data_IF_244346097824
#
_entry.id   IF_244346097824
#
_cell.length_a   1.000
_cell.length_b   1.000
_cell.length_c   1.000
_cell.angle_alpha   90.00
_cell.angle_beta   90.00
_cell.angle_gamma   90.00
#
_symmetry.space_group_name_H-M   'P 1'
#
loop_
_entity.id
_entity.type
_entity.pdbx_description
1 polymer ?
#
# COMPACT_ATOMS: atom_id res chain seq x y z
N UNK A 1 18.10 15.32 21.28
CA UNK A 1 17.56 16.08 19.39
C UNK A 1 17.94 17.25 19.00
N UNK A 2 18.77 18.69 19.65
CA UNK A 2 18.85 19.56 19.36
C UNK A 2 20.49 19.67 18.75
N UNK A 3 21.17 18.63 19.45
CA UNK A 3 22.58 18.21 19.13
C UNK A 3 22.71 17.62 17.57
N UNK A 4 21.84 16.76 17.70
CA UNK A 4 21.53 15.87 16.27
C UNK A 4 20.85 16.46 15.51
N UNK A 5 20.02 17.63 15.20
CA UNK A 5 19.33 18.41 14.12
C UNK A 5 20.63 19.36 13.74
N UNK A 6 21.37 19.87 14.78
CA UNK A 6 22.08 20.78 14.53
C UNK A 6 23.52 19.63 13.87
N UNK A 7 23.92 18.66 13.95
CA UNK A 7 25.19 17.76 13.17
C UNK A 7 24.68 17.69 11.90
N UNK A 8 23.00 17.24 11.84
CA UNK A 8 22.70 17.10 10.09
C UNK A 8 22.09 18.11 9.40
N UNK A 9 22.23 19.42 10.27
CA UNK A 9 21.70 20.93 9.57
C UNK A 9 23.28 21.18 8.90
N UNK A 10 24.23 21.09 9.66
CA UNK A 10 25.60 21.55 9.68
C UNK A 10 26.33 20.64 8.33
N UNK A 11 25.40 19.08 8.29
CA UNK A 11 26.16 18.78 7.35
C UNK A 11 25.52 18.79 6.06
N UNK A 12 23.76 19.18 5.93
CA UNK A 12 23.51 19.69 4.94
C UNK A 12 24.39 20.78 4.17
N UNK A 13 24.71 21.96 5.15
CA UNK A 13 25.15 23.30 4.56
C UNK A 13 26.25 22.69 4.02
N UNK A 14 27.15 21.78 4.53
CA UNK A 14 28.64 21.49 3.65
C UNK A 14 28.16 21.20 2.98
N UNK A 15 27.20 20.18 2.57
CA UNK A 15 26.85 19.95 0.97
C UNK A 15 26.51 20.58 0.28
N UNK A 16 25.72 21.51 0.89
CA UNK A 16 25.21 22.94 -0.15
C UNK A 16 25.94 23.64 -0.43
N UNK A 17 27.41 23.83 0.56
CA UNK A 17 28.22 24.39 0.03
C UNK A 17 29.25 24.44 -1.48
N UNK A 18 29.30 22.96 -1.07
CA UNK A 18 30.29 21.93 -2.30
C UNK A 18 29.64 21.69 -3.57
N UNK A 19 28.06 22.34 -3.71
CA UNK A 19 27.52 21.86 -4.56
C UNK A 19 27.10 23.60 -5.82
N UNK A 20 27.79 24.53 -5.33
CA UNK A 20 27.87 25.66 -5.97
C UNK A 20 28.80 26.20 -7.00
N UNK A 21 28.12 26.49 -8.18
CA UNK A 21 29.28 26.64 -9.50
C UNK A 21 30.52 27.52 -8.86
N UNK A 22 31.81 27.13 -9.13
CA UNK A 22 32.63 28.05 -9.04
C UNK A 22 33.45 28.60 -9.73
N UNK A 23 33.66 30.26 -9.00
CA UNK A 23 33.80 31.89 -10.29
C UNK A 23 34.90 30.70 -11.36
N UNK A 24 34.88 31.10 -12.72
CA UNK A 24 35.49 30.13 -13.48
C UNK A 24 36.91 31.29 -13.80
N UNK A 25 37.98 30.31 -14.75
CA UNK A 25 39.18 30.78 -14.47
C UNK A 25 39.75 32.01 -14.96
N UNK A 26 40.11 32.92 -14.06
CA UNK A 26 40.48 34.51 -13.97
C UNK A 26 41.60 34.40 -15.13
N UNK A 27 41.77 35.30 -15.71
CA UNK A 27 42.96 35.34 -16.64
C UNK A 27 44.13 35.88 -16.26
N UNK A 28 45.27 35.59 -16.58
CA UNK A 28 46.38 36.11 -15.78
C UNK A 28 47.14 37.27 -16.43
N UNK A 29 47.30 38.00 -15.42
CA UNK A 29 47.96 38.90 -15.87
C UNK A 29 48.33 39.94 -13.81
N UNK A 30 49.75 39.90 -13.84
CA UNK A 30 50.54 40.45 -12.94
C UNK A 30 50.58 41.05 -11.59
N UNK A 31 51.51 41.29 -10.85
CA UNK A 31 51.71 40.75 -9.89
C UNK A 31 51.59 42.72 -8.83
N UNK A 32 51.08 42.88 -8.04
CA UNK A 32 52.28 43.44 -6.77
C UNK A 32 51.73 43.54 -5.41
N UNK A 33 52.14 42.89 -4.00
CA UNK A 33 51.85 43.51 -2.68
C UNK A 33 51.12 42.38 -1.35
N UNK A 34 52.33 42.16 -0.87
CA UNK A 34 52.01 41.37 0.68
C UNK A 34 51.22 41.61 1.09
N UNK A 35 50.44 40.96 1.71
CA UNK A 35 49.44 40.87 2.79
C UNK A 35 49.55 39.07 3.12
N UNK A 36 49.88 39.47 4.70
CA UNK A 36 49.90 37.85 5.59
C UNK A 36 49.04 37.54 4.76
N UNK A 37 49.16 36.16 4.81
CA UNK A 37 48.27 34.88 4.65
C UNK A 37 47.27 34.64 6.10
N UNK A 38 46.29 34.90 5.82
CA UNK A 38 45.20 34.34 6.71
C UNK A 38 44.78 32.89 6.60
N UNK A 39 44.50 31.80 7.51
CA UNK A 39 44.56 30.76 7.58
C UNK A 39 43.25 30.26 6.46
N UNK A 40 43.19 29.51 5.55
CA UNK A 40 42.57 29.49 4.51
C UNK A 40 41.17 28.51 5.16
N UNK A 41 41.05 28.99 6.41
CA UNK A 41 39.50 28.36 6.95
C UNK A 41 38.56 29.12 6.66
N UNK A 42 38.92 30.38 6.49
CA UNK A 42 37.48 31.95 6.50
C UNK A 42 37.49 32.08 5.22
N UNK A 43 37.79 31.14 4.14
CA UNK A 43 37.31 31.48 2.27
C UNK A 43 37.13 30.59 1.89
N UNK A 44 36.24 29.21 2.87
CA UNK A 44 35.22 28.30 2.19
C UNK A 44 33.94 28.60 2.56
N UNK A 45 33.59 29.51 3.38
CA UNK A 45 32.09 30.63 4.32
C UNK A 45 31.81 31.09 2.74
N UNK A 46 31.79 30.83 1.70
CA UNK A 46 30.28 31.48 0.94
C UNK A 46 29.12 31.57 1.28
N UNK A 47 28.83 32.20 2.52
CA UNK A 47 27.81 31.79 3.91
C UNK A 47 26.45 31.44 2.76
N UNK A 48 26.03 30.55 2.55
CA UNK A 48 24.20 30.51 2.44
C UNK A 48 23.60 31.38 3.77
N UNK A 49 23.43 32.71 3.19
CA UNK A 49 22.63 33.60 3.83
C UNK A 49 21.25 33.01 3.73
N UNK A 50 20.27 32.14 5.16
CA UNK A 50 19.25 32.68 5.13
C UNK A 50 18.49 34.00 4.64
N UNK A 51 19.22 35.46 5.12
CA UNK A 51 18.68 36.65 5.04
C UNK A 51 17.99 36.87 6.57
N UNK A 52 17.00 37.60 6.58
CA UNK A 52 16.36 37.77 8.16
C UNK A 52 16.19 36.44 9.13
N UNK A 53 16.72 35.04 8.58
CA UNK A 53 16.35 34.11 9.14
C UNK A 53 17.34 33.33 9.93
N UNK A 54 18.71 34.27 9.41
CA UNK A 54 20.02 33.89 9.76
C UNK A 54 20.06 34.41 11.53
N UNK A 55 19.23 35.18 11.76
CA UNK A 55 19.35 35.73 13.12
C UNK A 55 18.17 34.25 14.24
N UNK A 56 17.68 33.47 13.45
CA UNK A 56 17.32 32.79 14.30
C UNK A 56 18.03 31.34 14.36
N UNK A 57 18.00 30.59 15.82
CA UNK A 57 18.54 29.55 16.15
C UNK A 57 18.77 28.44 15.24
N UNK A 58 19.65 27.86 14.65
CA UNK A 58 19.39 26.66 13.35
C UNK A 58 18.64 25.46 14.42
N UNK A 59 18.31 24.82 15.51
CA UNK A 59 17.77 24.39 16.07
C UNK A 59 15.79 24.66 15.74
N UNK A 60 15.69 26.06 16.01
CA UNK A 60 14.45 26.66 15.65
C UNK A 60 13.96 26.66 14.21
N UNK A 61 14.97 26.89 13.28
CA UNK A 61 14.74 26.61 11.98
C UNK A 61 14.38 25.37 11.63
N UNK A 62 15.34 24.45 12.19
CA UNK A 62 14.86 22.97 11.65
C UNK A 62 13.39 22.09 12.45
N UNK A 63 12.96 23.42 13.21
CA UNK A 63 11.60 23.04 13.71
C UNK A 63 10.38 23.37 12.85
N UNK A 64 10.93 25.35 12.79
CA UNK A 64 10.01 25.51 11.35
C UNK A 64 9.88 24.85 10.58
N UNK A 65 10.97 24.27 9.53
CA UNK A 65 11.05 23.92 8.08
C UNK A 65 10.11 22.12 8.71
N UNK A 66 10.46 21.28 9.98
CA UNK A 66 9.66 20.29 10.31
C UNK A 66 8.21 20.27 10.19
N UNK A 67 7.67 21.40 10.93
CA UNK A 67 6.20 21.81 10.49
C UNK A 67 5.87 22.26 9.23
N UNK A 68 6.12 23.49 8.88
CA UNK A 68 5.72 23.69 7.49
C UNK A 68 5.14 21.90 6.60
N UNK A 69 6.61 21.14 6.65
CA UNK A 69 5.81 20.02 6.12
C UNK A 69 6.68 20.43 4.30
N UNK A 70 6.60 19.26 3.75
CA UNK A 70 7.01 19.19 2.49
C UNK A 70 6.48 20.03 1.46
N UNK A 71 5.29 19.85 1.87
CA UNK A 71 4.29 21.24 0.56
C UNK A 71 4.10 22.51 1.26
N UNK A 72 4.67 22.89 2.29
CA UNK A 72 4.71 24.12 2.47
C UNK A 72 6.44 24.67 2.17
N UNK A 73 6.92 23.63 2.53
CA UNK A 73 8.55 23.73 2.05
C UNK A 73 8.64 23.50 0.34
N UNK A 74 7.91 23.02 -0.45
CA UNK A 74 8.55 23.22 -1.58
C UNK A 74 7.52 24.92 -2.08
N UNK A 75 6.54 25.25 -1.18
CA UNK A 75 5.96 26.52 -2.09
C UNK A 75 7.06 27.46 -1.28
N UNK A 76 8.01 27.31 -0.05
CA UNK A 76 8.56 28.13 0.36
C UNK A 76 9.91 28.50 -0.03
N UNK A 77 10.47 27.73 -1.47
CA UNK A 77 11.53 27.70 -2.32
C UNK A 77 11.90 29.56 -2.59
N UNK A 78 10.99 29.60 -2.29
CA UNK A 78 10.70 31.84 -3.12
C UNK A 78 11.79 32.73 -2.09
N UNK A 79 11.89 32.07 -0.48
CA UNK A 79 11.98 32.88 0.51
C UNK A 79 13.76 33.21 0.20
N UNK A 80 14.64 32.58 0.12
CA UNK A 80 16.29 32.71 -0.55
C UNK A 80 17.26 31.28 -0.82
N UNK A 81 18.14 31.78 -1.38
CA UNK A 81 18.65 30.47 -1.80
C UNK A 81 19.29 28.98 -1.50
N UNK A 82 19.64 29.76 0.18
CA UNK A 82 19.56 28.43 1.10
C UNK A 82 18.92 27.98 1.39
N UNK A 83 17.58 28.37 1.77
CA UNK A 83 16.62 27.94 2.06
C UNK A 83 15.79 26.40 0.97
N UNK A 84 16.31 27.19 -0.02
CA UNK A 84 15.89 25.77 -1.04
C UNK A 84 16.93 25.17 -0.96
N UNK A 85 17.48 24.82 -1.20
CA UNK A 85 18.92 23.96 -1.05
C UNK A 85 18.68 23.22 0.24
N UNK A 86 18.42 23.94 1.44
CA UNK A 86 17.78 23.03 2.85
C UNK A 86 16.39 22.56 2.36
N UNK A 87 15.77 22.78 2.17
CA UNK A 87 14.78 21.93 1.90
C UNK A 87 14.66 21.44 0.69
N UNK A 88 14.92 21.22 -0.34
CA UNK A 88 15.55 20.02 -0.97
C UNK A 88 16.76 18.92 -0.52
N UNK A 89 16.86 18.77 0.50
CA UNK A 89 17.98 18.10 0.55
C UNK A 89 16.98 16.38 1.42
N UNK A 90 17.65 15.45 0.48
CA UNK A 90 16.91 14.06 1.19
C UNK A 90 17.31 13.50 2.10
N UNK A 91 18.27 13.85 3.04
CA UNK A 91 18.65 13.56 4.29
C UNK A 91 18.43 14.36 5.03
N UNK A 92 17.86 15.68 5.07
CA UNK A 92 17.29 16.05 6.35
C UNK A 92 16.22 15.90 6.33
N UNK A 93 15.33 15.49 4.86
CA UNK A 93 13.68 14.99 5.24
C UNK A 93 13.45 14.01 5.34
N UNK A 94 14.43 12.72 5.42
CA UNK A 94 14.24 10.99 5.68
C UNK A 94 14.55 11.54 7.35
N UNK A 95 15.06 12.37 7.67
CA UNK A 95 15.87 12.38 9.45
C UNK A 95 14.27 13.22 9.85
N UNK A 96 13.53 14.05 9.31
CA UNK A 96 11.76 14.61 9.97
C UNK A 96 10.78 13.54 9.72
N UNK A 97 10.81 13.04 8.41
CA UNK A 97 10.04 11.86 8.54
C UNK A 97 10.25 10.33 9.34
N UNK A 98 11.38 10.28 10.00
CA UNK A 98 11.88 9.09 10.98
C UNK A 98 10.81 9.84 11.96
N UNK A 99 11.20 10.91 12.16
CA UNK A 99 10.47 11.90 13.80
C UNK A 99 8.86 11.63 13.31
N UNK A 100 8.20 11.79 12.24
CA UNK A 100 6.92 11.89 12.23
C UNK A 100 5.88 10.52 12.78
N UNK A 101 4.30 11.18 12.73
CA UNK A 101 3.64 10.10 12.91
C UNK A 101 3.44 8.57 11.85
N UNK A 102 4.23 8.85 11.13
CA UNK A 102 3.99 7.59 9.88
C UNK A 102 4.91 6.86 10.13
N UNK A 103 5.10 5.58 10.01
CA UNK A 103 6.63 4.63 9.91
C UNK A 103 7.30 4.89 8.74
N UNK A 104 8.66 5.56 9.13
CA UNK A 104 9.30 5.67 8.54
C UNK A 104 9.42 4.46 7.11
N UNK A 105 9.38 3.45 7.77
CA UNK A 105 10.03 2.73 6.65
C UNK A 105 8.52 2.18 5.23
N UNK A 106 7.36 2.90 5.26
CA UNK A 106 6.27 2.68 4.94
C UNK A 106 7.02 3.72 4.04
N UNK A 107 7.77 4.98 4.25
CA UNK A 107 7.52 6.01 3.17
C UNK A 107 9.25 5.98 2.24
N UNK A 108 10.02 4.95 3.12
CA UNK A 108 11.14 4.80 2.42
C UNK A 108 10.81 3.61 1.61
N UNK A 109 9.55 2.27 1.63
CA UNK A 109 9.25 1.56 0.84
C UNK A 109 8.84 2.32 -0.61
N UNK A 110 7.63 3.04 -0.39
CA UNK A 110 6.95 3.67 -1.31
C UNK A 110 7.80 3.95 -2.62
N UNK A 111 8.91 5.02 -1.75
CA UNK A 111 9.63 6.18 -2.73
C UNK A 111 11.01 4.79 -3.50
N UNK A 112 11.47 3.79 -2.98
CA UNK A 112 12.40 3.44 -3.69
C UNK A 112 12.04 1.90 -4.31
N UNK A 113 10.37 1.21 -3.94
CA UNK A 113 10.18 0.26 -4.74
C UNK A 113 8.51 0.43 -5.58
N UNK A 114 7.90 1.64 -5.14
CA UNK A 114 6.63 1.90 -6.05
C UNK A 114 6.61 2.56 -6.95
N UNK A 115 8.11 3.88 -7.15
CA UNK A 115 7.99 4.74 -7.35
C UNK A 115 7.93 4.88 -8.96
N UNK A 116 8.27 3.47 -9.05
CA UNK A 116 8.51 3.63 -10.95
C UNK A 116 7.16 2.46 -11.52
N UNK A 117 6.07 2.13 -10.58
CA UNK A 117 5.17 1.30 -10.76
C UNK A 117 5.85 -0.22 -10.99
N UNK A 118 4.63 -0.45 -11.64
CA UNK A 118 5.38 -2.28 -11.99
C UNK A 118 5.62 -2.20 -12.80
N UNK A 119 7.11 -2.39 -12.69
CA UNK A 119 7.64 -2.48 -13.57
C UNK A 119 7.29 -2.98 -15.26
N UNK A 120 7.19 -1.39 -16.44
CA UNK A 120 7.97 -1.97 -17.75
C UNK A 120 7.30 -2.94 -18.86
N UNK A 121 6.68 -2.23 -19.36
CA UNK A 121 7.23 -2.99 -21.03
C UNK A 121 8.09 -3.64 -21.66
N UNK A 122 8.51 -5.10 -21.94
CA UNK A 122 9.50 -5.13 -22.46
C UNK A 122 10.58 -4.40 -22.83
N UNK A 123 10.00 -2.90 -23.35
CA UNK A 123 11.26 -2.07 -24.38
C UNK A 123 11.72 -1.14 -23.75
N UNK A 124 11.28 -0.39 -21.95
CA UNK A 124 11.57 0.44 -21.07
C UNK A 124 13.06 0.11 -20.63
N UNK A 125 14.30 -0.84 -20.88
CA UNK A 125 15.06 -0.54 -20.38
C UNK A 125 15.99 0.70 -20.38
N UNK A 126 16.29 1.10 -19.36
CA UNK A 126 16.81 2.63 -19.29
C UNK A 126 15.20 3.20 -18.77
N UNK A 127 14.70 3.16 -17.50
CA UNK A 127 14.17 4.19 -16.99
C UNK A 127 15.00 5.05 -15.65
N UNK A 128 16.06 6.36 -17.04
CA UNK A 128 16.74 7.61 -16.44
C UNK A 128 16.07 8.63 -16.07
N UNK A 129 15.07 8.36 -15.17
CA UNK A 129 14.13 8.87 -14.36
C UNK A 129 14.92 9.60 -13.14
N UNK A 130 15.56 10.86 -13.18
CA UNK A 130 16.10 11.43 -12.26
C UNK A 130 15.49 11.08 -10.75
N UNK A 131 16.12 10.46 -9.80
CA UNK A 131 15.71 10.58 -8.30
C UNK A 131 15.20 12.06 -8.25
N UNK A 132 14.18 12.32 -8.02
CA UNK A 132 13.44 13.10 -7.21
C UNK A 132 14.01 13.70 -5.83
N UNK A 133 13.96 14.47 -5.06
CA UNK A 133 14.08 14.64 -4.17
C UNK A 133 12.73 14.43 -3.67
N UNK A 134 13.05 13.95 -1.85
CA UNK A 134 11.28 14.07 -0.85
C UNK A 134 10.56 15.06 -1.53
N UNK A 135 11.13 16.05 -1.27
CA UNK A 135 10.04 17.56 -1.35
C UNK A 135 9.51 17.16 -2.81
N UNK A 136 9.99 17.27 -3.61
CA UNK A 136 9.82 17.85 -4.77
C UNK A 136 8.54 16.11 -4.86
N UNK A 137 8.73 14.99 -4.47
CA UNK A 137 7.42 13.73 -4.49
C UNK A 137 6.31 14.21 -3.71
N UNK A 138 6.77 14.37 -2.61
CA UNK A 138 5.99 15.39 -1.43
C UNK A 138 4.83 16.67 -2.02
N UNK A 139 5.49 17.40 -2.52
CA UNK A 139 5.20 18.46 -3.12
C UNK A 139 4.29 18.31 -4.40
N UNK A 140 4.74 16.97 -4.86
CA UNK A 140 4.04 16.58 -5.95
C UNK A 140 2.82 16.08 -5.76
N UNK A 141 2.62 14.91 -4.78
CA UNK A 141 1.46 14.81 -3.80
C UNK A 141 0.44 15.41 -3.31
N UNK A 142 1.22 16.29 -2.51
CA UNK A 142 0.19 17.75 -1.81
C UNK A 142 -0.54 17.94 -3.09
N UNK A 143 -0.22 18.09 -4.21
CA UNK A 143 -0.99 19.24 -5.58
C UNK A 143 -1.97 18.54 -6.36
N UNK A 144 -1.42 17.11 -6.12
CA UNK A 144 -2.82 15.86 -7.07
C UNK A 144 -3.61 15.46 -6.55
N UNK A 145 -4.78 15.61 -7.02
CA UNK A 145 -5.88 15.29 -6.07
C UNK A 145 -6.06 13.83 -5.62
N UNK A 146 -6.81 13.48 -4.88
CA UNK A 146 -7.02 12.30 -4.47
C UNK A 146 -7.89 11.40 -5.67
N UNK A 147 -7.32 10.42 -5.54
CA UNK A 147 -8.20 9.83 -6.89
C UNK A 147 -9.01 8.17 -6.23
N UNK A 148 -10.50 7.80 -6.48
CA UNK A 148 -10.81 7.34 -6.00
C UNK A 148 -10.86 5.77 -5.59
N UNK A 149 -10.50 4.89 -4.78
CA UNK A 149 -10.14 3.61 -4.99
C UNK A 149 -11.37 2.77 -4.69
N UNK A 150 -11.69 1.81 -5.45
CA UNK A 150 -12.40 0.94 -5.49
C UNK A 150 -12.41 -0.99 -5.14
N UNK A 151 -12.51 -1.39 -4.29
CA UNK A 151 -12.19 -2.74 -4.07
C UNK A 151 -13.29 -3.61 -3.68
N UNK A 152 -14.00 -4.32 -4.57
CA UNK A 152 -14.82 -4.99 -5.28
C UNK A 152 -14.78 -6.48 -4.81
N UNK A 153 -14.81 -6.79 -3.29
CA UNK A 153 -14.50 -8.37 -2.85
C UNK A 153 -15.86 -8.61 -2.94
N UNK A 154 -16.24 -10.03 -2.54
CA UNK A 154 -17.16 -10.72 -2.74
C UNK A 154 -18.31 -10.50 -1.77
N UNK A 155 -17.60 -10.64 -0.35
CA UNK A 155 -18.72 -10.30 0.79
C UNK A 155 -18.58 -8.95 1.28
N UNK A 156 -17.83 -8.13 0.75
CA UNK A 156 -18.07 -6.61 0.87
C UNK A 156 -17.22 -5.95 -0.10
N UNK A 157 -17.63 -4.78 -0.81
CA UNK A 157 -17.30 -3.88 -1.65
C UNK A 157 -16.98 -2.78 -0.82
N UNK A 158 -15.59 -2.14 -0.39
CA UNK A 158 -14.72 -0.99 0.48
C UNK A 158 -14.43 -0.15 -0.85
N UNK A 159 -14.52 1.56 -0.46
CA UNK A 159 -14.17 2.40 -1.13
C UNK A 159 -13.91 3.68 -0.46
N UNK A 160 -12.99 4.45 -1.74
CA UNK A 160 -12.60 5.94 -0.70
C UNK A 160 -11.66 6.22 -1.41
N UNK A 161 -10.59 7.53 -0.98
CA UNK A 161 -9.74 8.39 -1.05
C UNK A 161 -8.37 7.69 -1.17
N UNK A 162 -7.62 7.73 -1.87
CA UNK A 162 -6.18 7.74 -1.79
C UNK A 162 -5.53 8.27 -0.96
N UNK A 163 -5.79 9.58 -0.41
CA UNK A 163 -5.60 10.54 0.54
C UNK A 163 -5.63 10.09 2.33
N UNK A 164 -6.43 8.97 2.08
CA UNK A 164 -6.67 8.70 3.71
C UNK A 164 -6.60 7.12 3.61
N UNK A 165 -5.95 6.88 5.24
CA UNK A 165 -5.44 5.64 5.52
C UNK A 165 -6.52 4.48 5.64
N UNK A 166 -8.04 4.64 5.14
CA UNK A 166 -8.76 3.99 5.32
C UNK A 166 -9.70 4.12 4.57
N UNK A 167 -10.75 3.11 4.19
CA UNK A 167 -11.52 3.42 2.95
C UNK A 167 -12.70 4.45 3.80
N UNK A 168 -13.59 5.11 2.98
CA UNK A 168 -14.08 6.09 3.61
C UNK A 168 -15.96 5.77 3.14
N UNK A 169 -15.96 4.00 2.96
CA UNK A 169 -17.21 3.58 3.30
C UNK A 169 -16.80 1.76 2.77
N UNK A 170 -17.75 0.90 3.32
CA UNK A 170 -17.70 -0.30 2.82
C UNK A 170 -19.37 -0.55 3.05
N UNK A 171 -19.72 -1.57 1.78
CA UNK A 171 -20.90 -2.22 1.25
C UNK A 171 -20.89 -3.87 1.40
N UNK A 172 -22.25 -4.22 1.54
CA UNK A 172 -22.69 -5.58 1.58
C UNK A 172 -22.38 -5.96 -0.08
N UNK A 173 -21.77 -6.85 -0.74
CA UNK A 173 -21.75 -6.85 -2.12
C UNK A 173 -22.82 -7.27 -2.89
N UNK A 174 -22.66 -8.51 -2.17
CA UNK A 174 -24.05 -9.38 -2.78
C UNK A 174 -25.20 -8.65 -2.32
N UNK A 175 -25.40 -7.69 -1.40
CA UNK A 175 -26.95 -7.52 -1.43
C UNK A 175 -27.55 -6.18 -1.70
N UNK A 176 -25.95 -5.33 -1.66
CA UNK A 176 -26.27 -4.30 -2.30
C UNK A 176 -26.26 -3.58 -4.07
N UNK A 177 -25.60 -4.96 -4.74
CA UNK A 177 -25.13 -4.77 -5.99
C UNK A 177 -25.45 -6.68 -6.75
N UNK A 178 -27.18 -7.19 -6.15
CA UNK A 178 -26.74 -8.60 -5.96
C UNK A 178 -28.07 -9.02 -7.21
N UNK A 179 -27.88 -8.63 -8.40
CA UNK A 179 -28.61 -9.87 -9.09
C UNK A 179 -27.68 -10.19 -10.02
N UNK A 180 -27.15 -11.64 -9.62
CA UNK A 180 -26.31 -12.39 -10.18
C UNK A 180 -26.91 -12.84 -11.77
N UNK A 181 -28.18 -12.88 -12.40
CA UNK A 181 -28.48 -12.97 -13.35
C UNK A 181 -27.99 -12.22 -14.34
N UNK A 182 -28.31 -11.13 -14.14
CA UNK A 182 -28.12 -9.16 -15.04
C UNK A 182 -26.64 -10.29 -15.54
N UNK A 183 -26.54 -9.23 -17.11
CA UNK A 183 -25.75 -9.34 -17.81
C UNK A 183 -24.44 -8.51 -17.02
N UNK A 184 -22.67 -9.36 -17.33
CA UNK A 184 -21.97 -8.15 -16.30
C UNK A 184 -21.65 -7.38 -16.56
N UNK A 185 -21.98 -6.60 -17.59
CA UNK A 185 -21.93 -5.46 -18.24
C UNK A 185 -23.32 -4.00 -17.23
N UNK A 186 -23.84 -4.46 -17.22
CA UNK A 186 -25.13 -4.00 -16.42
C UNK A 186 -25.02 -4.19 -15.10
N UNK A 187 -24.42 -5.31 -14.41
CA UNK A 187 -24.29 -5.50 -12.94
C UNK A 187 -22.81 -4.35 -12.70
N UNK A 188 -21.63 -4.68 -13.44
CA UNK A 188 -20.63 -3.61 -12.95
C UNK A 188 -21.41 -2.02 -13.43
N UNK A 189 -21.95 -1.54 -14.64
CA UNK A 189 -22.19 -0.71 -14.68
C UNK A 189 -23.31 0.01 -13.32
N UNK A 190 -24.09 -0.43 -12.63
CA UNK A 190 -24.63 -0.69 -11.28
C UNK A 190 -23.96 -0.28 -10.36
N UNK A 191 -22.85 -1.20 -10.48
CA UNK A 191 -22.13 -1.21 -9.02
C UNK A 191 -21.16 0.15 -9.00
N UNK A 192 -20.69 0.61 -10.08
CA UNK A 192 -19.83 1.52 -10.06
C UNK A 192 -20.63 2.79 -10.17
N UNK A 193 -21.90 3.24 -10.52
CA UNK A 193 -22.76 4.11 -10.61
C UNK A 193 -22.92 4.39 -9.18
N UNK A 194 -23.48 2.86 -8.15
CA UNK A 194 -23.84 3.70 -7.47
C UNK A 194 -22.62 3.70 -5.97
N UNK A 195 -21.81 3.11 -6.58
CA UNK A 195 -20.13 3.91 -5.91
C UNK A 195 -20.14 5.17 -6.01
N UNK A 196 -19.73 5.96 -6.76
CA UNK A 196 -19.89 7.34 -7.49
C UNK A 196 -21.12 8.30 -6.91
N UNK A 197 -22.20 7.81 -6.56
CA UNK A 197 -23.35 8.30 -6.07
C UNK A 197 -22.98 8.61 -4.48
N UNK A 198 -22.36 7.47 -3.91
CA UNK A 198 -22.12 7.35 -2.63
C UNK A 198 -20.86 8.28 -2.20
N UNK A 199 -20.18 8.22 -2.69
CA UNK A 199 -19.06 8.96 -2.83
C UNK A 199 -19.07 10.44 -3.15
N UNK A 200 -20.56 11.30 -3.50
CA UNK A 200 -20.64 12.03 -4.04
C UNK A 200 -19.94 12.71 -5.46
N UNK A 201 -19.57 12.25 -5.93
CA UNK A 201 -18.52 12.37 -7.14
C UNK A 201 -18.95 12.34 -8.69
N UNK A 202 -18.62 12.65 -9.62
CA UNK A 202 -19.03 12.00 -10.74
C UNK A 202 -18.32 11.61 -11.59
N UNK A 203 -18.18 10.52 -12.03
CA UNK A 203 -17.13 9.67 -12.85
C UNK A 203 -16.53 10.71 -13.88
N UNK A 204 -16.59 11.81 -14.71
CA UNK A 204 -15.90 12.37 -15.50
C UNK A 204 -15.31 13.18 -14.73
N UNK A 205 -15.25 13.65 -13.28
CA UNK A 205 -14.10 14.58 -12.79
C UNK A 205 -12.83 13.41 -12.28
N UNK A 206 -12.98 12.45 -12.03
CA UNK A 206 -11.79 12.25 -11.06
C UNK A 206 -11.33 10.85 -11.70
N UNK A 207 -9.89 10.40 -12.11
CA UNK A 207 -9.68 9.21 -11.99
C UNK A 207 -9.70 7.74 -11.07
N UNK A 208 -9.92 6.93 -11.63
CA UNK A 208 -10.47 5.25 -10.52
C UNK A 208 -9.13 4.49 -10.59
N UNK A 209 -9.15 3.99 -9.32
CA UNK A 209 -8.22 2.75 -9.51
C UNK A 209 -9.16 1.57 -8.34
N UNK A 210 -9.42 0.61 -9.90
CA UNK A 210 -9.76 -0.67 -9.61
C UNK A 210 -9.41 -2.08 -8.84
N UNK A 211 -9.22 -2.47 -7.64
CA UNK A 211 -8.93 -3.69 -6.99
C UNK A 211 -9.39 -4.78 -8.29
N UNK A 212 -8.84 -5.56 -8.68
CA UNK A 212 -9.31 -6.88 -9.89
C UNK A 212 -8.77 -7.97 -8.76
N UNK A 213 -10.38 -8.89 -8.38
CA UNK A 213 -10.40 -9.99 -7.78
C UNK A 213 -9.46 -10.62 -8.40
N UNK A 214 -8.80 -11.57 -7.55
CA UNK A 214 -8.19 -13.36 -8.46
C UNK A 214 -9.32 -14.22 -8.80
N UNK A 215 -10.14 -14.61 -10.01
CA UNK A 215 -10.81 -14.91 -10.08
C UNK A 215 -10.22 -15.79 -11.59
N UNK A 216 -10.48 -17.45 -11.24
CA UNK A 216 -9.68 -18.03 -12.92
C UNK A 216 -8.06 -18.16 -12.63
N UNK A 217 -7.95 -19.02 -11.41
CA UNK A 217 -6.68 -18.99 -10.92
C UNK A 217 -5.60 -19.94 -11.72
N UNK A 218 -6.03 -21.31 -12.62
CA UNK A 218 -4.96 -21.73 -13.07
C UNK A 218 -4.42 -21.02 -14.56
N UNK A 219 -3.75 -20.99 -14.50
CA UNK A 219 -2.64 -20.97 -15.78
C UNK A 219 -2.71 -21.75 -17.30
N UNK A 220 -4.67 -21.93 -17.41
CA UNK A 220 -4.73 -22.43 -18.72
C UNK A 220 -5.31 -20.79 -19.47
N UNK A 221 -5.45 -21.27 -20.93
CA UNK A 221 -5.80 -20.53 -21.75
C UNK A 221 -7.28 -19.48 -21.94
N UNK A 222 -8.02 -20.43 -21.76
CA UNK A 222 -9.41 -20.23 -21.05
C UNK A 222 -9.53 -19.20 -19.88
N UNK A 223 -8.70 -19.83 -18.83
CA UNK A 223 -8.85 -18.47 -17.37
C UNK A 223 -7.78 -17.25 -17.51
N UNK A 224 -6.89 -17.80 -18.39
CA UNK A 224 -6.37 -15.97 -19.03
C UNK A 224 -7.32 -15.06 -19.76
N UNK A 225 -8.40 -16.00 -20.85
CA UNK A 225 -8.80 -15.27 -21.61
C UNK A 225 -10.44 -14.31 -20.60
N UNK A 226 -10.65 -15.65 -19.38
CA UNK A 226 -11.79 -14.75 -18.16
C UNK A 226 -11.58 -13.83 -17.62
N UNK A 227 -10.34 -13.69 -17.26
CA UNK A 227 -9.59 -12.37 -16.36
C UNK A 227 -9.61 -11.33 -17.12
N UNK A 228 -8.93 -11.85 -18.79
CA UNK A 228 -9.25 -10.78 -19.83
C UNK A 228 -10.20 -10.09 -20.14
N UNK A 229 -11.08 -10.80 -20.41
CA UNK A 229 -12.81 -10.55 -20.38
C UNK A 229 -13.20 -9.66 -19.40
N UNK A 230 -13.10 -10.09 -18.27
CA UNK A 230 -13.51 -9.16 -17.11
C UNK A 230 -13.23 -7.70 -17.07
N UNK A 231 -11.74 -7.75 -17.42
CA UNK A 231 -10.86 -6.45 -17.01
C UNK A 231 -11.54 -5.64 -18.06
N UNK A 232 -11.32 -6.26 -20.00
CA UNK A 232 -11.86 -5.15 -20.36
C UNK A 232 -13.48 -4.72 -20.09
N UNK A 233 -14.34 -5.55 -19.40
CA UNK A 233 -15.86 -5.52 -19.07
C UNK A 233 -15.67 -3.72 -18.12
N UNK A 234 -14.86 -4.41 -17.30
CA UNK A 234 -14.82 -2.92 -16.75
C UNK A 234 -14.13 -1.85 -16.91
N UNK A 235 -13.30 -1.77 -17.59
CA UNK A 235 -12.78 -0.41 -18.90
C UNK A 235 -13.95 -0.22 -19.80
N UNK A 236 -14.59 -1.14 -20.33
CA UNK A 236 -16.24 -0.48 -21.10
C UNK A 236 -16.88 0.54 -20.30
N UNK A 237 -17.11 -0.43 -19.20
CA UNK A 237 -18.23 -0.09 -18.28
C UNK A 237 -17.89 1.81 -17.87
N UNK A 238 -16.24 1.65 -17.39
CA UNK A 238 -15.57 2.97 -16.71
C UNK A 238 -15.63 3.80 -17.83
N UNK A 239 -14.97 3.90 -18.90
CA UNK A 239 -15.13 4.89 -19.54
C UNK A 239 -16.17 5.12 -20.47
N UNK A 240 -17.01 3.90 -20.38
CA UNK A 240 -18.50 4.31 -21.15
C UNK A 240 -19.26 5.53 -19.99
N UNK A 241 -18.72 5.35 -19.00
CA UNK A 241 -18.84 6.26 -17.40
C UNK A 241 -18.33 7.52 -17.94
N UNK A 242 -17.23 8.06 -18.98
CA UNK A 242 -16.81 8.95 -18.92
C UNK A 242 -15.86 9.06 -18.25
N UNK A 243 -15.06 8.13 -17.72
CA UNK A 243 -14.43 8.44 -16.39
C UNK A 243 -12.99 8.35 -16.65
N UNK A 244 -12.13 9.55 -16.59
CA UNK A 244 -10.87 10.19 -16.98
C UNK A 244 -9.09 9.19 -17.40
N UNK A 245 -9.46 8.64 -16.68
CA UNK A 245 -8.53 7.04 -16.44
C UNK A 245 -8.80 6.07 -15.49
N UNK A 246 -8.60 4.84 -15.91
CA UNK A 246 -8.47 3.55 -15.05
C UNK A 246 -7.57 3.11 -14.78
N UNK A 247 -6.86 2.61 -13.14
CA UNK A 247 -5.83 1.96 -13.13
C UNK A 247 -6.36 0.63 -12.17
N UNK A 248 -6.37 -0.65 -12.80
CA UNK A 248 -6.63 -1.69 -12.37
C UNK A 248 -5.48 -2.58 -11.90
N UNK A 249 -5.55 -3.05 -10.31
CA UNK A 249 -4.99 -3.72 -9.85
C UNK A 249 -5.13 -4.79 -8.79
N UNK A 250 -4.10 -6.20 -9.03
CA UNK A 250 -4.17 -7.43 -8.59
C UNK A 250 -4.28 -6.95 -6.76
N UNK A 251 -5.53 -7.27 -6.42
CA UNK A 251 -5.77 -7.15 -4.39
C UNK A 251 -4.96 -8.00 -4.12
N UNK A 252 -4.51 -9.12 -4.54
CA UNK A 252 -3.16 -10.04 -3.90
C UNK A 252 -1.49 -9.18 -3.65
N UNK A 253 -1.50 -8.46 -4.50
CA UNK A 253 -0.27 -7.48 -5.18
C UNK A 253 -0.85 -6.28 -3.89
N UNK A 254 -2.23 -5.41 -3.82
CA UNK A 254 -2.02 -4.24 -3.18
C UNK A 254 -2.32 -4.86 -1.46
N UNK A 255 -2.24 -5.81 -1.26
CA UNK A 255 -1.92 -6.71 0.11
C UNK A 255 -0.60 -6.46 0.06
N UNK A 256 0.04 -7.41 -0.03
CA UNK A 256 1.60 -7.03 0.35
C UNK A 256 2.22 -5.86 -0.29
N UNK A 257 1.96 -5.11 -0.91
CA UNK A 257 2.61 -3.83 -0.87
C UNK A 257 1.90 -2.69 0.49
N UNK A 258 0.46 -3.30 1.04
CA UNK A 258 0.54 -2.79 2.20
C UNK A 258 1.06 -3.16 3.44
N UNK A 259 1.63 -4.54 3.36
CA UNK A 259 2.90 -5.41 4.18
C UNK A 259 4.35 -4.61 4.00
N UNK A 260 4.41 -3.45 3.08
CA UNK A 260 5.91 -2.77 2.76
C UNK A 260 6.79 -4.00 2.33
N UNK A 261 6.34 -4.81 1.06
CA UNK A 261 7.39 -6.00 0.87
C UNK A 261 6.52 -6.20 -0.96
N UNK A 262 7.70 -6.33 -1.88
CA UNK A 262 7.21 -6.26 -3.57
C UNK A 262 7.40 -8.15 -3.53
N UNK A 263 8.15 -8.75 -2.94
CA UNK A 263 7.75 -10.29 -2.96
C UNK A 263 7.75 -10.93 -1.99
N UNK A 264 6.65 -12.30 -1.96
CA UNK A 264 6.40 -13.37 -1.45
C UNK A 264 5.19 -13.82 -1.49
N UNK A 265 4.47 -14.39 -0.77
CA UNK A 265 3.64 -15.59 -0.48
C UNK A 265 2.38 -15.11 -0.22
N UNK A 266 1.32 -14.49 -0.74
CA UNK A 266 -0.07 -14.18 -0.19
C UNK A 266 -0.85 -15.04 0.24
N UNK A 267 -1.50 -15.09 1.35
CA UNK A 267 -2.36 -16.10 1.80
C UNK A 267 -3.85 -15.23 2.21
N UNK A 268 -4.57 -15.12 1.30
CA UNK A 268 -5.66 -14.32 0.82
C UNK A 268 -6.92 -15.24 1.43
N UNK A 269 -7.73 -15.07 2.56
CA UNK A 269 -8.92 -15.84 3.37
C UNK A 269 -9.80 -14.57 2.90
N UNK A 270 -11.03 -14.94 1.78
CA UNK A 270 -11.74 -14.04 1.77
C UNK A 270 -13.00 -14.56 1.78
N UNK A 271 -14.14 -13.81 1.69
CA UNK A 271 -15.73 -14.30 1.98
C UNK A 271 -15.21 -15.48 1.25
N UNK A 272 -16.10 -15.61 -0.27
CA UNK A 272 -16.14 -16.88 -0.94
C UNK A 272 -15.09 -18.32 -1.15
N UNK A 273 -14.03 -17.53 -1.30
CA UNK A 273 -12.39 -18.33 -1.42
C UNK A 273 -11.47 -17.77 -0.86
N UNK A 274 -10.52 -18.43 -0.49
CA UNK A 274 -9.39 -18.67 -0.10
C UNK A 274 -8.36 -18.94 -1.08
N UNK A 275 -7.42 -17.64 -1.26
CA UNK A 275 -6.13 -18.06 -2.57
C UNK A 275 -4.66 -17.52 -2.22
N UNK A 276 -4.08 -18.74 -2.37
CA UNK A 276 -2.55 -18.72 -2.00
C UNK A 276 -1.81 -17.90 -3.51
N UNK A 277 -1.09 -17.08 -2.83
CA UNK A 277 -0.52 -15.77 -4.62
C UNK A 277 1.19 -15.91 -4.16
N UNK A 278 2.01 -16.55 -4.78
CA UNK A 278 3.08 -16.46 -5.01
C UNK A 278 3.60 -14.91 -5.79
N UNK A 279 3.58 -13.84 -5.13
CA UNK A 279 4.18 -12.51 -6.04
C UNK A 279 5.42 -12.54 -5.83
N UNK A 280 6.22 -12.12 -7.32
CA UNK A 280 7.72 -11.78 -7.19
C UNK A 280 7.89 -10.27 -8.02
N UNK A 281 8.51 -9.50 -7.18
CA UNK A 281 8.67 -7.82 -7.48
C UNK A 281 7.37 -7.21 -8.20
N UNK A 282 6.37 -7.77 -7.17
CA UNK A 282 5.22 -6.81 -7.71
C UNK A 282 4.14 -7.91 -8.88
N UNK A 283 4.93 -8.80 -9.45
CA UNK A 283 4.11 -9.64 -10.58
C UNK A 283 3.33 -11.09 -9.99
N UNK A 284 2.35 -11.19 -9.98
CA UNK A 284 1.70 -12.46 -10.13
C UNK A 284 2.51 -13.95 -10.54
N UNK A 285 2.89 -14.36 -9.94
CA UNK A 285 3.56 -15.75 -10.43
C UNK A 285 2.43 -16.78 -10.68
N UNK A 286 1.92 -16.88 -12.10
CA UNK A 286 0.73 -17.79 -12.43
C UNK A 286 1.33 -19.34 -12.66
N UNK A 287 3.40 -18.92 -13.38
CA UNK A 287 3.73 -20.14 -13.80
C UNK A 287 4.14 -21.31 -12.71
N UNK A 288 4.57 -20.50 -11.52
CA UNK A 288 4.82 -21.13 -9.81
C UNK A 288 3.36 -21.78 -9.34
N UNK A 289 2.81 -21.36 -9.79
CA UNK A 289 1.11 -21.35 -9.45
C UNK A 289 0.45 -20.59 -8.65
N UNK A 290 -0.74 -19.99 -8.80
CA UNK A 290 -1.96 -19.69 -7.72
C UNK A 290 -2.31 -20.85 -7.53
N UNK A 291 -3.19 -21.01 -6.35
CA UNK A 291 -3.88 -21.89 -5.50
C UNK A 291 -5.53 -20.95 -5.71
N UNK A 292 -6.54 -21.53 -5.51
CA UNK A 292 -7.62 -21.19 -4.86
C UNK A 292 -8.76 -22.16 -4.65
N UNK A 293 -9.14 -21.91 -3.43
CA UNK A 293 -10.26 -23.23 -2.92
C UNK A 293 -11.37 -22.24 -2.86
N UNK A 294 -12.33 -22.71 -3.31
CA UNK A 294 -13.68 -22.31 -2.66
C UNK A 294 -14.06 -22.39 -1.42
N UNK A 295 -13.23 -22.37 -0.14
CA UNK A 295 -13.53 -22.55 1.07
C UNK A 295 -12.93 -20.63 1.73
N UNK A 296 -14.37 -19.58 2.36
CA UNK A 296 -13.75 -18.62 2.82
C UNK A 296 -15.26 -18.49 3.98
N UNK A 297 -15.08 -17.08 4.09
CA UNK A 297 -16.20 -17.08 5.54
C UNK A 297 -17.87 -17.39 5.02
N UNK A 298 -18.23 -17.74 3.75
CA UNK A 298 -19.60 -17.85 3.47
C UNK A 298 -19.76 -19.48 4.02
N UNK A 299 -19.12 -20.37 3.88
CA UNK A 299 -19.42 -21.72 4.80
C UNK A 299 -19.41 -21.57 5.94
N UNK A 300 -18.54 -21.03 6.37
CA UNK A 300 -18.20 -20.65 8.11
C UNK A 300 -19.79 -20.31 8.42
N UNK A 301 -19.88 -19.13 7.74
CA UNK A 301 -21.63 -18.29 7.97
C UNK A 301 -22.45 -19.48 7.81
N UNK A 302 -22.42 -20.57 6.46
CA UNK A 302 -23.31 -21.44 6.13
C UNK A 302 -23.33 -22.62 7.63
N UNK A 303 -22.11 -22.65 7.94
CA UNK A 303 -22.15 -23.60 9.10
C UNK A 303 -22.67 -23.23 10.42
N UNK A 304 -22.38 -21.86 10.87
CA UNK A 304 -23.42 -21.20 12.07
C UNK A 304 -24.69 -21.56 11.98
N UNK A 305 -25.13 -21.18 10.70
CA UNK A 305 -26.95 -21.37 10.44
C UNK A 305 -27.13 -22.92 11.01
N UNK A 306 -26.44 -23.44 10.65
CA UNK A 306 -26.88 -24.70 10.77
C UNK A 306 -26.95 -25.65 12.12
N UNK A 307 -25.84 -24.84 12.86
CA UNK A 307 -25.72 -24.78 14.11
C UNK A 307 -26.55 -24.39 15.29
N UNK A 308 -27.03 -23.09 14.69
CA UNK A 308 -28.41 -22.70 15.01
C UNK A 308 -29.43 -23.22 15.06
N UNK A 309 -29.99 -23.96 13.64
CA UNK A 309 -30.64 -24.29 13.06
C UNK A 309 -31.32 -25.60 14.28
N UNK A 310 -29.76 -26.79 14.84
CA UNK A 310 -29.83 -27.35 15.61
C UNK A 310 -30.44 -27.21 16.82
N UNK A 311 -30.09 -25.62 17.55
CA UNK A 311 -30.79 -25.24 18.30
C UNK A 311 -32.04 -24.49 18.77
N UNK A 312 -32.66 -24.60 17.89
CA UNK A 312 -34.13 -24.16 17.37
C UNK A 312 -34.08 -22.67 17.42
N UNK A 313 -33.07 -21.99 16.92
CA UNK A 313 -32.69 -20.55 16.39
C UNK A 313 -33.45 -19.94 15.45
N UNK A 314 -34.78 -19.87 15.05
CA UNK A 314 -35.09 -19.93 13.65
C UNK A 314 -34.14 -18.69 12.78
N UNK A 315 -33.17 -18.04 11.99
CA UNK A 315 -33.00 -17.30 11.41
C UNK A 315 -32.68 -17.85 9.84
N UNK A 316 -33.55 -16.86 9.16
CA UNK A 316 -34.02 -17.37 7.50
C UNK A 316 -32.65 -16.82 6.74
N UNK A 317 -32.12 -15.31 7.26
CA UNK A 317 -31.44 -14.46 6.76
C UNK A 317 -30.09 -15.13 7.18
N UNK A 318 -29.47 -15.06 6.14
CA UNK A 318 -27.85 -15.72 5.79
C UNK A 318 -26.92 -14.30 6.16
N UNK A 319 -27.82 -13.28 5.97
CA UNK A 319 -27.02 -11.69 6.61
C UNK A 319 -27.28 -11.40 7.63
N UNK A 320 -28.37 -11.97 8.92
CA UNK A 320 -28.08 -12.10 9.89
C UNK A 320 -27.16 -12.74 10.43
N UNK A 321 -27.10 -14.10 10.31
CA UNK A 321 -26.66 -14.70 10.53
C UNK A 321 -24.90 -14.15 10.36
N UNK A 322 -24.67 -13.91 9.73
CA UNK A 322 -23.57 -13.01 9.34
C UNK A 322 -23.31 -11.80 10.24
N UNK A 323 -24.16 -11.19 10.78
CA UNK A 323 -23.67 -10.26 11.41
C UNK A 323 -23.74 -10.62 12.66
N UNK A 324 -24.37 -11.75 13.33
CA UNK A 324 -24.06 -12.68 14.67
C UNK A 324 -22.96 -13.05 14.17
N UNK A 325 -22.26 -13.68 13.48
CA UNK A 325 -20.93 -14.26 13.46
C UNK A 325 -19.78 -12.92 13.75
N UNK A 326 -20.17 -11.63 13.55
CA UNK A 326 -19.42 -10.41 13.31
C UNK A 326 -19.20 -9.86 14.62
N UNK A 327 -20.53 -9.52 14.90
CA UNK A 327 -20.19 -8.87 16.02
C UNK A 327 -19.96 -9.52 17.00
N UNK A 328 -20.23 -11.29 17.44
CA UNK A 328 -20.05 -11.81 18.44
C UNK A 328 -18.06 -12.11 18.20
N UNK A 329 -17.70 -12.04 17.43
CA UNK A 329 -16.75 -12.24 17.12
C UNK A 329 -16.32 -14.09 17.47
N UNK A 330 -17.59 -14.26 16.94
CA UNK A 330 -18.07 -15.75 17.24
C UNK A 330 -17.35 -16.94 16.76
N UNK A 331 -15.81 -16.51 16.05
CA UNK A 331 -14.81 -17.60 15.36
C UNK A 331 -13.89 -17.54 15.63
N UNK A 332 -13.45 -17.91 15.97
CA UNK A 332 -11.70 -17.89 15.87
C UNK A 332 -10.42 -17.36 17.76
N UNK A 333 -11.10 -18.21 18.58
CA UNK A 333 -10.08 -18.48 19.92
C UNK A 333 -9.29 -19.69 19.73
N UNK A 334 -8.48 -19.96 18.55
CA UNK A 334 -7.94 -21.62 18.19
C UNK A 334 -6.32 -21.26 18.62
N UNK A 335 -5.89 -22.14 19.76
CA UNK A 335 -4.84 -22.79 19.68
C UNK A 335 -3.82 -21.87 19.25
N UNK A 336 -3.12 -21.02 20.60
CA UNK A 336 -2.10 -20.54 21.05
C UNK A 336 -1.59 -21.33 22.60
N UNK A 337 -2.19 -23.15 22.20
CA UNK A 337 -1.46 -23.70 23.21
C UNK A 337 -1.21 -25.42 22.67
N UNK A 338 0.36 -24.71 22.27
CA UNK A 338 0.90 -26.67 21.86
C UNK A 338 0.66 -27.20 23.63
N UNK A 339 -0.06 -28.37 23.36
CA UNK A 339 -0.38 -29.10 24.34
C UNK A 339 -0.83 -28.72 25.47
N UNK A 340 -1.65 -29.54 26.40
CA UNK A 340 -2.49 -29.72 27.30
C UNK A 340 -3.61 -28.93 27.50
N UNK A 341 -5.38 -29.61 27.27
CA UNK A 341 -6.22 -28.79 27.30
C UNK A 341 -6.78 -28.64 28.80
N UNK A 342 -6.87 -26.96 29.12
CA UNK A 342 -6.93 -26.32 30.22
C UNK A 342 -8.59 -25.74 30.52
N UNK A 343 -9.55 -26.08 30.85
CA UNK A 343 -10.83 -25.71 31.35
C UNK A 343 -10.84 -24.94 32.67
N UNK A 344 -11.10 -23.54 32.26
CA UNK A 344 -11.73 -23.14 33.20
C UNK A 344 -13.04 -22.00 32.65
N UNK A 345 -13.87 -22.37 33.81
CA UNK A 345 -15.23 -21.93 33.74
C UNK A 345 -15.48 -20.66 34.33
N UNK A 346 -15.63 -19.78 33.93
CA UNK A 346 -15.96 -18.22 34.75
C UNK A 346 -17.18 -17.58 34.52
N UNK A 347 -17.93 -17.24 35.06
CA UNK A 347 -19.43 -16.96 35.56
C UNK A 347 -19.78 -15.60 35.37
N UNK A 348 -20.02 -14.25 34.63
CA UNK A 348 -20.68 -13.63 34.56
C UNK A 348 -20.91 -13.00 33.09
N UNK A 349 -21.53 -13.28 32.14
CA UNK A 349 -22.00 -12.28 30.50
C UNK A 349 -22.86 -13.76 29.95
N UNK A 350 -23.90 -13.90 29.73
CA UNK A 350 -24.37 -14.63 28.81
C UNK A 350 -23.31 -14.41 27.40
N UNK A 351 -22.44 -15.02 27.21
CA UNK A 351 -21.41 -15.62 26.41
C UNK A 351 -22.37 -17.01 25.99
N UNK A 352 -22.62 -17.04 24.83
CA UNK A 352 -23.34 -18.41 24.29
C UNK A 352 -22.05 -19.14 23.45
N UNK A 353 -21.74 -19.53 24.17
CA UNK A 353 -20.05 -20.72 24.05
C UNK A 353 -20.91 -21.47 23.67
N UNK A 354 -20.76 -21.70 21.85
CA UNK A 354 -21.12 -23.05 21.10
C UNK A 354 -20.08 -23.44 21.42
N UNK A 355 -19.87 -24.96 22.36
CA UNK A 355 -19.46 -26.12 22.58
C UNK A 355 -18.71 -26.12 21.00
N UNK A 356 -17.09 -26.10 20.93
CA UNK A 356 -16.51 -27.15 19.49
C UNK A 356 -17.18 -28.26 19.69
N UNK A 357 -17.97 -28.90 19.00
CA UNK A 357 -17.88 -30.15 18.45
C UNK A 357 -16.90 -30.59 17.30
N UNK A 358 -16.20 -31.72 17.56
CA UNK A 358 -15.07 -31.82 17.09
C UNK A 358 -14.86 -31.67 15.34
N UNK A 359 -15.56 -31.36 14.65
CA UNK A 359 -15.79 -31.07 13.58
C UNK A 359 -15.68 -29.57 12.97
N UNK A 360 -15.82 -28.83 13.98
CA UNK A 360 -14.98 -27.23 13.78
C UNK A 360 -13.39 -27.46 13.73
N UNK A 361 -12.92 -28.01 14.50
CA UNK A 361 -11.61 -28.19 14.85
C UNK A 361 -11.10 -29.27 13.38
N UNK A 362 -11.90 -29.87 12.40
CA UNK A 362 -11.77 -30.47 11.40
C UNK A 362 -11.32 -29.43 10.02
N UNK A 363 -12.62 -28.60 10.20
CA UNK A 363 -12.53 -27.19 9.12
C UNK A 363 -11.31 -26.81 9.13
N UNK A 364 -10.54 -26.06 10.19
CA UNK A 364 -9.58 -25.24 10.74
C UNK A 364 -8.14 -26.64 10.39
N UNK A 365 -8.43 -27.66 11.13
CA UNK A 365 -7.25 -28.36 11.00
C UNK A 365 -7.15 -28.71 9.01
N UNK A 366 -8.15 -29.09 8.40
CA UNK A 366 -8.44 -29.20 6.98
C UNK A 366 -7.59 -28.43 6.16
N UNK A 367 -8.19 -26.95 6.36
CA UNK A 367 -7.25 -25.62 6.13
C UNK A 367 -6.39 -25.34 6.44
N UNK A 368 -5.49 -26.03 7.78
CA UNK A 368 -4.06 -26.00 7.93
C UNK A 368 -3.44 -26.86 7.30
N UNK A 369 -3.99 -28.15 6.60
CA UNK A 369 -3.50 -29.28 6.28
C UNK A 369 -3.29 -29.02 4.68
N UNK A 370 -4.23 -28.56 3.87
CA UNK A 370 -3.95 -28.15 3.11
C UNK A 370 -3.64 -26.83 2.97
N UNK A 371 -3.55 -26.37 3.56
CA UNK A 371 -2.63 -25.15 3.10
C UNK A 371 -1.23 -24.90 3.28
N UNK A 372 -0.33 -25.93 3.94
CA UNK A 372 0.55 -26.64 4.69
C UNK A 372 1.08 -27.39 3.56
N UNK A 373 0.16 -28.13 3.07
CA UNK A 373 0.87 -29.00 1.55
C UNK A 373 0.99 -27.67 0.12
N UNK A 374 0.44 -26.97 0.40
CA UNK A 374 -0.25 -26.11 -0.73
C UNK A 374 1.26 -25.01 -1.20
N UNK A 375 1.33 -24.62 0.46
CA UNK A 375 2.50 -23.23 1.16
C UNK A 375 3.85 -24.31 0.59
N UNK A 376 3.87 -25.41 1.26
CA UNK A 376 5.22 -25.97 1.43
C UNK A 376 4.94 -26.20 -0.28
N UNK A 377 4.22 -27.00 -1.47
CA UNK A 377 4.72 -27.25 -2.36
C UNK A 377 4.93 -25.99 -3.30
N UNK A 378 4.12 -24.89 -3.11
CA UNK A 378 4.47 -23.16 -3.69
C UNK A 378 6.28 -22.93 -3.26
N UNK A 379 6.57 -23.05 -1.76
CA UNK A 379 7.83 -22.65 -1.39
C UNK A 379 8.82 -23.59 -2.42
N UNK A 380 8.34 -24.86 -2.67
CA UNK A 380 9.27 -25.78 -3.05
C UNK A 380 9.45 -25.16 -4.50
N UNK A 381 8.60 -25.15 -5.32
CA UNK A 381 8.87 -24.58 -6.34
C UNK A 381 9.15 -23.52 -6.95
N UNK A 382 9.66 -22.31 -5.55
CA UNK A 382 9.89 -21.03 -5.88
C UNK A 382 11.65 -21.24 -5.50
N UNK A 383 11.28 -22.06 -4.38
CA UNK A 383 13.13 -22.38 -4.53
C UNK A 383 13.69 -22.96 -4.89
N UNK A 384 13.22 -23.58 -5.97
CA UNK A 384 13.98 -24.40 -7.21
C UNK A 384 14.11 -23.56 -8.09
N UNK A 385 13.21 -22.36 -8.72
CA UNK A 385 13.05 -21.34 -9.17
C UNK A 385 14.05 -20.52 -9.34
N UNK A 386 14.76 -19.77 -8.18
CA UNK A 386 15.27 -18.48 -7.70
C UNK A 386 16.70 -19.14 -7.02
N UNK A 387 16.87 -20.51 -7.03
CA UNK A 387 18.37 -21.52 -6.85
C UNK A 387 18.69 -21.54 -8.93
N UNK A 388 17.92 -21.67 -9.91
CA UNK A 388 18.17 -21.39 -11.11
C UNK A 388 18.39 -20.38 -11.73
N UNK A 389 17.68 -19.25 -11.31
CA UNK A 389 18.50 -18.11 -11.57
C UNK A 389 19.51 -17.77 -10.86
N UNK A 390 20.81 -18.08 -9.76
CA UNK A 390 21.92 -17.96 -9.57
C UNK A 390 22.50 -18.75 -10.41
N UNK A 391 22.44 -19.68 -11.17
CA UNK A 391 23.34 -20.21 -12.02
C UNK A 391 23.17 -19.37 -13.34
N UNK A 392 22.85 -18.42 -13.73
CA UNK A 392 22.36 -17.89 -14.67
C UNK A 392 23.04 -16.79 -14.90
N UNK A 393 23.55 -15.91 -13.59
CA UNK A 393 24.85 -14.84 -13.80
C UNK A 393 26.38 -15.20 -13.36
#
# INVERSE_FOLDING_TARGET
>A
MAMLLRKVWGSVLARAALGAPGPGPAAPGSPRGGRRAQPAAERYSASLSLGALDAVPTDVLAQILRLLGPVDAARSTAVCRAWRILASDNGLWAFFLRLGPDPWDLVVFAETHLAAGPDSHPWLYYDNSPQLSFKQIYGLRAVVPGTLIVDGGSGYCKYGWSKYAAPSGRCATFLEFGNIESPMYARLRHFFSTIYTRMQVKPSTQPVIVVLPLNHTDDTDSARASRKQYKETIYSVLFDMNVPAVCAVDQAVLSLYASKRTSGIVVHIGFNTTSVVPIFEGRVMYEIGVETVGQGALKLTGFLKELMHQRNISCESLYTVRTIKEVHKLLVRLMVKGGSLCRKRDSRLLKFYFSPTWEECLLWACIKQYLYVWITAIIQKWLVMTAGTRRLF
#
